data_IF_674620553449
#
_entry.id   IF_674620553449
#
_cell.length_a   1.000
_cell.length_b   1.000
_cell.length_c   1.000
_cell.angle_alpha   90.00
_cell.angle_beta   90.00
_cell.angle_gamma   90.00
#
_symmetry.space_group_name_H-M   'P 1'
#
loop_
_entity.id
_entity.type
_entity.pdbx_description
1 polymer ?
#
# COMPACT_ATOMS: atom_id res chain seq x y z
N UNK A 1 -8.80 -67.33 36.31
CA UNK A 1 -10.51 -66.61 36.79
C UNK A 1 -10.39 -65.32 35.63
N UNK A 2 -10.89 -65.53 34.69
CA UNK A 2 -11.04 -64.05 33.98
C UNK A 2 -12.42 -63.32 34.28
N UNK A 3 -12.79 -62.63 34.58
CA UNK A 3 -14.07 -61.72 34.47
C UNK A 3 -14.17 -60.51 33.30
N UNK A 4 -15.37 -61.28 32.28
CA UNK A 4 -16.37 -60.74 31.33
C UNK A 4 -16.99 -59.40 31.83
N UNK A 5 -16.93 -58.50 31.05
CA UNK A 5 -17.77 -57.36 30.97
C UNK A 5 -17.99 -57.01 29.74
N UNK A 6 -19.35 -57.22 28.99
CA UNK A 6 -20.52 -56.83 28.08
C UNK A 6 -20.02 -55.14 27.06
N UNK A 7 -20.27 -55.30 26.01
CA UNK A 7 -20.09 -54.47 25.51
C UNK A 7 -21.79 -53.96 24.96
N UNK A 8 -21.60 -52.76 26.27
CA UNK A 8 -23.12 -52.18 25.54
C UNK A 8 -22.82 -50.54 24.65
N UNK A 9 -23.65 -50.68 23.70
CA UNK A 9 -23.70 -49.31 22.99
C UNK A 9 -24.18 -48.35 23.84
N UNK A 10 -23.46 -46.71 23.74
CA UNK A 10 -23.67 -45.88 24.54
C UNK A 10 -24.77 -45.07 23.19
N UNK A 11 -25.57 -44.24 23.79
CA UNK A 11 -26.70 -43.87 22.67
C UNK A 11 -25.76 -42.38 21.71
N UNK A 12 -26.05 -41.81 20.84
CA UNK A 12 -25.83 -40.67 20.35
C UNK A 12 -26.86 -39.73 20.94
N UNK A 13 -26.08 -39.10 21.74
CA UNK A 13 -27.06 -37.31 22.12
C UNK A 13 -26.52 -36.35 20.93
N UNK A 14 -27.90 -36.16 20.31
CA UNK A 14 -27.72 -34.91 19.78
C UNK A 14 -27.75 -33.74 20.71
N UNK A 15 -26.54 -32.85 20.82
CA UNK A 15 -26.73 -31.28 21.54
C UNK A 15 -26.97 -30.46 20.63
N UNK A 16 -28.72 -30.54 20.21
CA UNK A 16 -28.81 -29.10 19.44
C UNK A 16 -28.46 -28.21 20.53
N UNK A 17 -27.91 -27.53 20.89
CA UNK A 17 -27.97 -26.01 21.38
C UNK A 17 -26.80 -24.94 20.94
N UNK A 18 -27.46 -24.34 19.83
CA UNK A 18 -26.18 -23.28 19.25
C UNK A 18 -26.57 -21.94 20.42
N UNK A 19 -25.70 -21.51 20.93
CA UNK A 19 -25.69 -20.27 21.88
C UNK A 19 -26.32 -19.23 20.85
N UNK A 20 -27.24 -18.91 21.67
CA UNK A 20 -28.16 -17.36 21.19
C UNK A 20 -26.95 -16.12 20.81
N UNK A 21 -26.85 -15.54 19.68
CA UNK A 21 -25.87 -14.46 19.42
C UNK A 21 -26.07 -13.23 20.23
N UNK A 22 -25.62 -13.08 21.53
CA UNK A 22 -25.56 -11.79 22.40
C UNK A 22 -25.71 -10.18 21.23
N UNK A 23 -27.05 -10.21 20.85
CA UNK A 23 -26.65 -8.77 20.03
C UNK A 23 -26.14 -7.49 19.99
N UNK A 24 -25.14 -6.85 19.09
CA UNK A 24 -24.72 -5.56 19.52
C UNK A 24 -25.94 -4.24 19.58
N UNK A 25 -25.42 -3.37 20.46
CA UNK A 25 -26.55 -2.75 20.68
C UNK A 25 -26.55 -1.58 20.03
N UNK A 26 -25.76 -1.77 18.42
CA UNK A 26 -25.94 -0.52 17.77
C UNK A 26 -27.37 -0.29 17.05
N UNK A 27 -27.56 0.93 16.64
CA UNK A 27 -28.96 1.46 15.98
C UNK A 27 -29.23 0.91 14.18
N UNK A 28 -27.96 0.08 13.95
CA UNK A 28 -27.51 -0.46 12.68
C UNK A 28 -27.77 -2.09 12.59
N UNK A 29 -27.59 -2.55 13.67
CA UNK A 29 -28.57 -4.09 13.90
C UNK A 29 -29.47 -4.52 14.11
N UNK A 30 -30.10 -3.63 14.76
CA UNK A 30 -31.94 -3.58 14.60
C UNK A 30 -32.33 -3.58 13.46
N UNK A 31 -32.26 -2.47 12.42
CA UNK A 31 -32.97 -2.75 11.06
C UNK A 31 -32.27 -3.89 10.14
N UNK A 32 -31.67 -4.77 10.35
CA UNK A 32 -31.44 -5.68 9.51
C UNK A 32 -32.18 -7.11 9.58
N UNK A 33 -32.91 -6.78 8.44
CA UNK A 33 -33.52 -8.32 7.93
C UNK A 33 -32.77 -8.62 6.82
N UNK A 34 -32.50 -10.36 7.29
CA UNK A 34 -31.98 -11.20 6.65
C UNK A 34 -32.75 -12.09 5.24
N UNK A 35 -33.39 -10.82 3.99
CA UNK A 35 -34.06 -11.32 3.25
C UNK A 35 -33.92 -13.12 2.60
N UNK A 36 -35.14 -13.69 2.84
CA UNK A 36 -34.90 -14.90 2.36
C UNK A 36 -35.14 -15.25 1.07
N UNK A 37 -34.27 -16.06 0.57
CA UNK A 37 -34.19 -17.21 -0.70
C UNK A 37 -33.54 -16.16 -1.70
N UNK A 38 -32.24 -16.63 -2.19
CA UNK A 38 -31.72 -16.78 -3.85
C UNK A 38 -32.32 -17.41 -4.63
N UNK A 39 -33.45 -16.90 -5.04
CA UNK A 39 -34.16 -17.46 -6.60
C UNK A 39 -32.78 -17.62 -7.81
N UNK A 40 -32.39 -19.23 -8.10
CA UNK A 40 -31.21 -19.25 -9.03
C UNK A 40 -32.58 -18.74 -10.48
N UNK A 41 -31.21 -17.98 -10.94
CA UNK A 41 -31.87 -17.61 -12.51
C UNK A 41 -31.70 -18.82 -13.06
N UNK A 42 -33.02 -19.23 -14.45
CA UNK A 42 -32.74 -20.30 -15.77
C UNK A 42 -31.64 -20.32 -16.39
N UNK A 43 -30.83 -21.19 -16.73
CA UNK A 43 -29.84 -21.47 -17.62
C UNK A 43 -30.24 -21.60 -19.14
N UNK A 44 -29.71 -20.45 -19.56
CA UNK A 44 -29.69 -20.34 -21.01
C UNK A 44 -29.15 -21.80 -21.73
N UNK A 45 -29.69 -22.54 -22.44
CA UNK A 45 -29.15 -23.26 -23.60
C UNK A 45 -28.14 -22.42 -24.36
N UNK A 46 -26.73 -22.78 -24.44
CA UNK A 46 -26.00 -22.53 -25.64
C UNK A 46 -26.08 -23.31 -26.98
N UNK A 47 -26.63 -22.74 -28.04
CA UNK A 47 -26.46 -23.81 -29.08
C UNK A 47 -25.52 -24.35 -29.23
N UNK A 48 -25.43 -25.70 -30.14
CA UNK A 48 -24.02 -26.49 -30.34
C UNK A 48 -23.33 -25.84 -31.82
N UNK A 49 -22.61 -25.42 -32.25
CA UNK A 49 -21.34 -25.09 -33.37
C UNK A 49 -20.96 -26.32 -33.99
N UNK A 50 -21.38 -26.23 -35.40
CA UNK A 50 -20.96 -27.55 -36.26
C UNK A 50 -19.24 -27.63 -36.07
N UNK A 51 -18.70 -28.71 -36.87
CA UNK A 51 -17.89 -29.07 -36.85
C UNK A 51 -17.20 -29.04 -37.96
N UNK A 52 -15.95 -28.40 -38.72
CA UNK A 52 -15.98 -29.01 -40.13
C UNK A 52 -14.05 -29.75 -39.98
N UNK A 53 -13.65 -29.75 -41.40
CA UNK A 53 -12.63 -31.00 -41.40
C UNK A 53 -11.35 -30.80 -41.37
N UNK A 54 -10.25 -31.60 -41.23
CA UNK A 54 -8.71 -31.39 -41.42
C UNK A 54 -8.68 -32.03 -42.50
N UNK A 55 -7.52 -31.14 -43.41
CA UNK A 55 -7.07 -31.64 -44.77
C UNK A 55 -5.61 -31.12 -44.05
N UNK A 56 -4.41 -31.87 -44.60
CA UNK A 56 -3.24 -32.06 -44.31
C UNK A 56 -1.86 -32.27 -45.54
N UNK A 57 -1.06 -31.84 -45.86
CA UNK A 57 0.33 -31.76 -46.43
C UNK A 57 1.11 -30.52 -46.54
N UNK A 58 2.32 -30.31 -46.09
CA UNK A 58 3.88 -31.00 -46.48
C UNK A 58 4.06 -29.44 -47.13
N UNK A 59 5.52 -29.39 -47.62
CA UNK A 59 6.75 -29.25 -46.42
C UNK A 59 7.71 -28.19 -47.04
N UNK A 60 8.37 -27.90 -46.57
CA UNK A 60 10.04 -27.89 -46.84
C UNK A 60 11.08 -27.68 -45.49
N UNK A 61 12.12 -28.23 -45.27
CA UNK A 61 12.85 -27.98 -44.62
C UNK A 61 14.46 -27.18 -45.41
N UNK A 62 14.78 -26.11 -44.88
CA UNK A 62 16.88 -26.46 -44.71
C UNK A 62 17.01 -25.62 -43.24
N UNK A 63 17.93 -26.24 -43.20
CA UNK A 63 18.54 -25.96 -41.59
C UNK A 63 20.22 -25.89 -41.56
N UNK A 64 20.90 -24.97 -40.30
CA UNK A 64 22.24 -25.31 -40.39
C UNK A 64 22.42 -25.05 -38.74
N UNK A 65 22.53 -25.62 -37.67
CA UNK A 65 23.74 -25.91 -37.22
C UNK A 65 24.73 -24.89 -36.20
N UNK A 66 25.41 -25.04 -35.31
CA UNK A 66 25.01 -26.35 -34.37
C UNK A 66 25.92 -25.62 -33.08
N UNK A 67 25.72 -26.11 -31.66
CA UNK A 67 26.72 -26.69 -30.71
C UNK A 67 25.81 -26.96 -29.28
N UNK A 68 26.21 -28.32 -28.88
CA UNK A 68 26.15 -28.14 -27.11
C UNK A 68 27.14 -28.50 -26.30
N UNK A 69 27.36 -27.77 -25.25
CA UNK A 69 27.36 -28.74 -24.02
C UNK A 69 26.77 -28.78 -22.97
N UNK A 70 27.01 -30.20 -22.10
CA UNK A 70 26.31 -30.39 -21.07
C UNK A 70 26.60 -30.12 -19.76
N UNK A 71 26.15 -29.39 -18.79
CA UNK A 71 25.87 -30.44 -17.35
C UNK A 71 25.07 -29.70 -16.57
N UNK A 72 24.09 -30.57 -15.55
CA UNK A 72 23.42 -30.29 -14.61
C UNK A 72 24.41 -30.72 -13.19
N UNK A 73 23.41 -31.01 -11.92
CA UNK A 73 22.58 -29.77 -11.35
C UNK A 73 23.54 -29.38 -9.56
N UNK A 74 22.86 -29.22 -8.95
CA UNK A 74 21.74 -29.02 -8.37
C UNK A 74 21.15 -27.89 -7.12
N UNK A 75 19.98 -27.01 -6.97
CA UNK A 75 19.56 -26.95 -5.41
C UNK A 75 20.23 -25.78 -5.43
N UNK A 76 19.55 -24.93 -4.46
CA UNK A 76 18.08 -24.89 -3.74
C UNK A 76 17.65 -23.54 -3.93
N UNK A 77 16.17 -23.85 -3.90
CA UNK A 77 15.11 -22.19 -3.94
C UNK A 77 14.17 -22.49 -2.80
N UNK A 78 14.23 -21.56 -1.94
CA UNK A 78 12.69 -21.54 -0.97
C UNK A 78 11.99 -20.11 -1.36
N UNK A 79 11.09 -20.07 -2.15
CA UNK A 79 10.18 -18.95 -2.38
C UNK A 79 8.74 -19.48 -1.93
N UNK A 80 8.54 -18.87 -0.75
CA UNK A 80 6.98 -18.77 0.04
C UNK A 80 7.20 -17.33 0.93
N UNK A 81 6.82 -16.17 0.91
CA UNK A 81 6.33 -15.09 1.21
C UNK A 81 4.86 -15.24 0.56
N UNK A 82 3.80 -15.37 1.65
CA UNK A 82 2.25 -15.33 0.86
C UNK A 82 1.72 -13.74 2.04
N UNK A 83 0.83 -13.32 0.99
CA UNK A 83 -0.01 -12.09 2.01
C UNK A 83 0.79 -11.21 2.22
N UNK A 84 0.21 -9.89 1.32
CA UNK A 84 0.53 -8.57 1.98
C UNK A 84 -0.51 -8.23 2.85
N UNK A 85 -0.22 -8.63 4.28
CA UNK A 85 -0.85 -8.01 4.98
C UNK A 85 -1.40 -6.34 5.12
N UNK A 86 -2.57 -5.71 5.05
CA UNK A 86 -2.55 -4.20 4.79
C UNK A 86 -2.46 -3.94 6.58
N UNK A 87 -1.22 -3.74 6.99
CA UNK A 87 -0.55 -2.71 8.15
C UNK A 87 -0.47 -1.58 7.73
N UNK A 88 -1.48 -1.10 8.78
CA UNK A 88 -1.72 1.00 8.98
C UNK A 88 -0.57 1.80 8.61
N UNK A 89 -0.68 2.48 7.57
CA UNK A 89 0.31 3.47 6.84
C UNK A 89 1.23 3.89 7.46
N UNK A 90 2.07 4.02 8.06
CA UNK A 90 3.18 4.89 8.88
C UNK A 90 3.72 5.63 7.86
N UNK A 91 3.45 6.98 8.59
CA UNK A 91 3.95 8.23 7.72
C UNK A 91 5.39 8.49 8.30
N UNK A 92 6.35 8.66 7.33
CA UNK A 92 7.73 9.36 7.53
C UNK A 92 7.79 10.55 8.10
N UNK A 93 8.20 10.56 8.96
CA UNK A 93 8.71 12.19 9.56
C UNK A 93 10.40 12.66 9.48
N UNK A 94 10.53 13.01 8.70
CA UNK A 94 11.89 13.77 8.51
C UNK A 94 12.34 14.10 9.94
N UNK A 95 14.08 13.80 9.90
CA UNK A 95 14.60 13.53 11.90
C UNK A 95 14.37 13.24 12.55
N UNK A 96 12.93 12.17 12.54
CA UNK A 96 12.37 11.11 13.19
C UNK A 96 13.06 9.45 12.64
N UNK A 97 13.39 8.82 13.00
CA UNK A 97 13.35 7.45 12.76
C UNK A 97 12.21 6.81 12.21
N UNK A 98 12.38 6.22 10.97
CA UNK A 98 11.02 5.42 10.09
C UNK A 98 10.93 4.80 11.08
N UNK A 99 9.90 4.50 11.79
CA UNK A 99 9.38 3.44 12.47
C UNK A 99 9.27 1.58 11.74
N UNK A 100 9.98 1.52 10.91
CA UNK A 100 10.22 0.12 9.86
C UNK A 100 11.63 -0.12 10.17
N UNK A 101 12.36 1.12 10.56
CA UNK A 101 13.64 0.82 10.96
C UNK A 101 14.04 0.51 12.56
N UNK A 102 12.79 0.94 13.55
CA UNK A 102 12.64 0.37 15.04
C UNK A 102 13.15 -1.41 15.05
N UNK A 103 13.78 -1.52 15.84
CA UNK A 103 14.48 -3.14 15.60
C UNK A 103 15.27 -3.90 14.58
N UNK A 104 15.61 -2.98 13.50
CA UNK A 104 16.46 -3.12 12.58
C UNK A 104 18.18 -2.59 12.69
N UNK A 105 17.69 -1.57 13.66
CA UNK A 105 18.90 -0.54 14.01
C UNK A 105 19.22 -0.51 15.69
N UNK A 106 20.31 -0.82 16.71
CA UNK A 106 20.67 -0.36 17.74
C UNK A 106 19.33 0.11 18.10
N UNK A 107 19.07 0.23 19.80
CA UNK A 107 18.31 0.94 20.37
C UNK A 107 18.83 2.14 21.01
N UNK A 108 18.11 3.25 20.84
CA UNK A 108 18.40 4.65 20.98
C UNK A 108 18.59 5.47 19.72
N UNK A 109 18.65 4.87 18.77
CA UNK A 109 18.52 4.73 16.81
C UNK A 109 18.26 6.62 17.40
N UNK A 110 19.17 7.46 16.41
CA UNK A 110 18.12 8.96 16.02
C UNK A 110 19.10 9.53 14.54
N UNK A 111 17.93 9.90 13.75
CA UNK A 111 18.32 10.54 12.74
C UNK A 111 19.94 11.86 12.88
N UNK A 112 20.73 10.96 11.55
CA UNK A 112 22.06 11.64 11.82
C UNK A 112 21.66 13.01 10.95
N UNK A 113 23.00 14.47 11.69
CA UNK A 113 22.41 15.57 11.34
C UNK A 113 23.73 15.51 9.91
N UNK A 114 23.55 16.26 8.91
CA UNK A 114 24.44 16.54 8.11
C UNK A 114 25.77 17.13 8.16
N UNK A 115 27.17 16.84 7.66
CA UNK A 115 27.95 17.11 8.12
C UNK A 115 28.56 18.93 7.77
N UNK A 116 27.78 19.27 7.06
CA UNK A 116 27.67 20.70 6.66
C UNK A 116 26.54 21.82 7.74
N UNK A 117 26.44 21.03 8.49
CA UNK A 117 24.88 21.48 9.44
C UNK A 117 23.56 21.99 8.86
N UNK A 118 23.61 21.57 7.87
CA UNK A 118 21.69 22.16 7.41
C UNK A 118 21.45 20.83 7.12
N UNK A 119 20.77 20.73 8.54
CA UNK A 119 19.36 19.90 8.63
C UNK A 119 20.06 18.35 9.00
N UNK A 120 19.25 17.44 8.51
CA UNK A 120 19.65 15.82 8.27
C UNK A 120 19.87 15.30 7.21
N UNK A 121 20.25 14.23 7.48
CA UNK A 121 20.29 13.16 6.27
C UNK A 121 19.26 11.87 6.32
N UNK A 122 18.26 12.39 6.11
CA UNK A 122 16.73 11.95 5.62
C UNK A 122 16.21 12.70 3.98
N UNK A 123 15.58 11.71 3.40
CA UNK A 123 15.23 11.97 2.11
C UNK A 123 14.19 11.48 1.87
N UNK A 124 12.63 11.99 1.73
CA UNK A 124 11.43 11.66 1.18
C UNK A 124 11.24 11.91 -0.65
N UNK A 125 11.47 10.38 -0.66
CA UNK A 125 11.31 10.62 -2.32
C UNK A 125 9.70 10.47 -2.71
N UNK A 126 9.56 10.77 -3.79
CA UNK A 126 8.35 10.23 -4.87
C UNK A 126 8.43 10.56 -6.15
N UNK A 127 7.94 9.15 -6.84
CA UNK A 127 7.88 9.09 -8.36
C UNK A 127 6.53 8.68 -8.70
N UNK A 128 5.85 9.69 -9.53
CA UNK A 128 4.09 9.55 -9.70
C UNK A 128 4.13 9.08 -10.96
N UNK A 129 3.15 8.62 -11.73
CA UNK A 129 2.77 8.45 -13.18
C UNK A 129 1.24 8.00 -12.75
N UNK A 130 0.61 8.42 -13.64
CA UNK A 130 -0.92 8.65 -12.90
C UNK A 130 -1.46 8.06 -14.93
N UNK A 131 -0.80 7.85 -15.45
CA UNK A 131 -0.80 7.09 -16.90
C UNK A 131 -1.06 5.56 -16.44
N UNK A 132 0.53 5.45 -15.92
CA UNK A 132 1.13 3.88 -15.82
C UNK A 132 0.08 3.37 -14.02
N UNK A 133 -0.66 4.29 -13.42
CA UNK A 133 -1.36 4.22 -11.82
C UNK A 133 -0.34 3.49 -11.11
N UNK A 134 1.07 4.51 -11.43
CA UNK A 134 2.05 4.32 -10.66
C UNK A 134 2.36 5.27 -9.67
N UNK A 135 1.84 4.93 -8.29
CA UNK A 135 2.67 6.32 -6.99
C UNK A 135 3.73 5.49 -6.57
N UNK A 136 5.00 5.70 -6.35
CA UNK A 136 5.93 5.63 -5.15
C UNK A 136 6.83 5.81 -4.15
N UNK A 137 6.97 5.52 -3.02
CA UNK A 137 7.34 6.27 -2.81
C UNK A 137 9.08 5.35 -2.18
N UNK A 138 10.43 6.40 -1.90
CA UNK A 138 11.42 6.07 -1.39
C UNK A 138 12.09 6.52 -0.27
N UNK A 139 11.94 6.27 0.75
CA UNK A 139 12.60 6.94 2.03
C UNK A 139 13.75 6.53 2.13
N UNK A 140 14.77 7.66 2.52
CA UNK A 140 16.02 7.10 2.81
C UNK A 140 16.57 8.36 3.68
N UNK A 141 17.85 7.35 4.97
CA UNK A 141 18.02 8.16 6.01
C UNK A 141 19.83 7.84 6.66
N UNK A 142 20.23 8.33 6.93
CA UNK A 142 20.89 7.97 7.98
C UNK A 142 20.82 7.72 9.17
N UNK A 143 20.91 6.74 10.29
CA UNK A 143 20.80 6.58 11.28
C UNK A 143 21.97 6.26 12.63
N UNK A 144 22.37 7.08 13.53
CA UNK A 144 23.48 6.86 14.31
C UNK A 144 23.07 6.20 15.51
N UNK A 145 23.68 5.33 15.72
CA UNK A 145 22.95 4.65 17.29
C UNK A 145 24.59 4.79 18.14
N UNK A 146 24.64 5.35 19.38
CA UNK A 146 25.51 5.95 19.46
C UNK A 146 27.04 6.24 19.08
N UNK A 147 28.23 5.54 18.42
CA UNK A 147 29.31 5.38 17.75
C UNK A 147 28.82 4.63 16.29
N UNK A 148 27.72 3.92 16.18
CA UNK A 148 27.90 3.48 14.54
C UNK A 148 26.82 4.10 13.83
N UNK A 149 26.94 3.94 12.85
CA UNK A 149 26.03 4.47 11.59
C UNK A 149 25.46 3.78 10.71
N UNK A 150 24.29 3.49 10.43
CA UNK A 150 23.26 2.94 9.46
C UNK A 150 22.47 3.50 8.27
N UNK A 151 22.85 3.06 7.48
CA UNK A 151 22.07 3.63 6.44
C UNK A 151 20.36 2.97 6.05
N UNK A 152 19.47 3.53 6.22
CA UNK A 152 17.96 2.53 6.03
C UNK A 152 17.50 3.24 4.87
N UNK A 153 16.72 2.82 4.44
CA UNK A 153 15.65 2.16 2.76
C UNK A 153 14.98 2.24 2.88
N UNK A 154 13.60 2.69 3.13
CA UNK A 154 12.61 1.42 2.70
C UNK A 154 11.45 2.37 1.60
N UNK A 155 10.80 1.50 0.78
CA UNK A 155 10.64 1.67 -0.53
C UNK A 155 9.27 1.06 -1.17
N UNK A 156 8.13 1.41 -1.69
CA UNK A 156 7.20 0.76 -1.91
C UNK A 156 6.21 1.60 -2.62
N UNK A 157 4.72 1.11 -2.49
CA UNK A 157 3.60 1.61 -3.42
C UNK A 157 3.38 2.80 -2.05
N UNK A 158 2.68 4.01 -2.61
CA UNK A 158 2.53 4.97 -1.37
C UNK A 158 1.05 4.41 -1.16
N UNK A 159 1.19 4.75 0.43
CA UNK A 159 0.29 3.99 1.46
C UNK A 159 0.17 2.60 1.64
N UNK A 160 1.05 2.45 1.23
CA UNK A 160 1.94 0.79 1.81
C UNK A 160 3.25 0.61 2.65
N UNK A 161 3.11 -0.39 3.77
CA UNK A 161 4.31 -0.89 4.16
C UNK A 161 5.58 -0.63 3.46
N UNK A 162 5.77 -1.08 2.78
CA UNK A 162 6.73 -1.31 1.22
C UNK A 162 7.75 -2.45 1.76
N UNK A 163 8.75 -2.40 1.39
CA UNK A 163 10.06 -3.22 1.60
C UNK A 163 11.44 -2.14 2.21
N UNK A 164 12.14 -2.70 3.06
CA UNK A 164 12.88 -1.67 3.76
C UNK A 164 14.22 -2.33 3.55
N UNK A 165 15.21 -2.04 4.00
CA UNK A 165 16.74 -2.31 3.88
C UNK A 165 17.71 -1.47 4.92
N UNK A 166 18.22 -2.01 5.36
CA UNK A 166 19.91 -1.55 6.27
C UNK A 166 21.03 -1.83 5.58
N UNK A 167 21.74 -1.25 5.76
CA UNK A 167 23.30 -1.01 5.60
C UNK A 167 23.83 -0.48 7.22
N UNK A 168 25.11 -0.94 7.01
CA UNK A 168 26.16 -0.99 7.95
C UNK A 168 25.89 -1.95 9.21
N UNK A 169 26.75 -2.25 10.40
CA UNK A 169 27.07 -1.04 10.79
C UNK A 169 28.17 -0.30 9.86
N UNK A 170 28.19 0.95 9.94
CA UNK A 170 29.50 1.74 9.64
C UNK A 170 30.29 2.81 10.66
N UNK A 171 31.63 2.87 10.59
CA UNK A 171 32.83 2.81 12.10
C UNK A 171 32.38 4.91 11.87
N UNK A 172 31.87 5.16 10.37
CA UNK A 172 31.80 6.85 10.65
C UNK A 172 31.16 7.47 9.96
N UNK A 173 30.22 8.51 10.01
CA UNK A 173 29.15 9.46 9.46
C UNK A 173 29.43 9.44 8.56
N UNK A 174 30.94 9.66 7.10
CA UNK A 174 31.20 9.67 6.51
C UNK A 174 30.69 8.63 5.64
N UNK A 175 31.13 7.09 5.43
CA UNK A 175 31.02 6.39 5.37
C UNK A 175 29.07 6.22 4.97
N UNK A 176 29.00 6.02 5.73
CA UNK A 176 26.81 6.18 5.82
C UNK A 176 26.63 7.26 4.69
N UNK A 177 27.14 8.23 4.78
CA UNK A 177 26.60 9.32 4.12
C UNK A 177 27.02 9.21 2.53
N UNK A 178 28.44 8.44 2.19
CA UNK A 178 28.91 8.24 1.31
C UNK A 178 27.78 6.81 0.11
N UNK A 179 27.09 6.21 1.08
CA UNK A 179 25.79 5.36 0.97
C UNK A 179 25.04 5.85 0.73
N UNK A 180 24.43 6.89 1.58
CA UNK A 180 23.29 7.87 1.47
C UNK A 180 23.16 8.37 0.21
N UNK A 181 24.30 9.84 -0.10
CA UNK A 181 24.54 10.43 -1.70
C UNK A 181 24.40 9.54 -2.49
N UNK A 182 25.38 8.42 -2.61
CA UNK A 182 25.13 7.10 -4.22
C UNK A 182 23.57 6.92 -4.31
N UNK A 183 23.01 6.46 -3.21
CA UNK A 183 21.02 6.25 -3.16
C UNK A 183 20.54 6.77 -3.79
N UNK A 184 20.87 8.69 -3.31
CA UNK A 184 20.01 9.39 -3.85
C UNK A 184 20.28 10.03 -5.13
N UNK A 185 21.83 10.21 -5.04
CA UNK A 185 21.98 10.42 -6.78
C UNK A 185 20.99 9.33 -7.66
N UNK A 186 21.53 8.12 -7.57
CA UNK A 186 21.13 6.92 -8.30
C UNK A 186 19.53 7.34 -8.96
N UNK A 187 18.67 7.91 -7.65
CA UNK A 187 17.41 7.97 -7.44
C UNK A 187 16.59 8.85 -8.10
N UNK A 188 17.26 10.11 -8.06
CA UNK A 188 17.05 11.59 -8.71
C UNK A 188 17.75 12.09 -9.44
N UNK A 189 18.96 11.74 -9.93
CA UNK A 189 19.83 12.25 -10.96
C UNK A 189 20.47 13.10 -10.31
N UNK A 190 20.24 13.83 -9.00
CA UNK A 190 21.40 14.77 -8.47
C UNK A 190 22.00 14.49 -7.49
N UNK A 191 22.79 15.39 -7.31
CA UNK A 191 23.87 15.72 -5.68
C UNK A 191 23.54 16.04 -4.63
N UNK A 192 23.15 15.05 -2.84
CA UNK A 192 22.63 15.88 -2.12
C UNK A 192 22.98 17.07 -1.41
N UNK A 193 24.22 17.19 -1.96
CA UNK A 193 25.06 18.80 -1.78
C UNK A 193 24.13 19.67 -2.38
N UNK A 194 23.25 19.38 -3.69
CA UNK A 194 22.55 20.87 -4.68
C UNK A 194 21.03 20.80 -4.00
N UNK A 195 20.46 20.03 -2.90
CA UNK A 195 19.28 20.01 -2.86
C UNK A 195 18.60 21.13 -2.32
N UNK A 196 19.06 22.06 -2.27
CA UNK A 196 18.33 23.60 -2.11
C UNK A 196 17.88 24.22 -3.29
N UNK A 197 18.95 23.42 -4.82
CA UNK A 197 18.19 23.96 -6.19
C UNK A 197 17.81 22.77 -6.64
N UNK A 198 17.10 21.89 -5.94
CA UNK A 198 16.85 20.46 -6.49
C UNK A 198 15.76 21.37 -7.62
N UNK A 199 15.73 20.07 -8.53
CA UNK A 199 14.99 20.29 -9.91
C UNK A 199 14.64 18.78 -10.50
N UNK A 200 12.99 18.47 -10.14
CA UNK A 200 12.48 16.89 -10.56
C UNK A 200 13.13 17.03 -12.45
N UNK A 201 13.49 15.53 -12.27
CA UNK A 201 13.97 14.97 -13.17
C UNK A 201 12.94 13.98 -14.50
N UNK A 202 12.36 14.15 -15.13
CA UNK A 202 11.49 13.34 -15.61
C UNK A 202 11.85 11.91 -16.06
N UNK A 203 11.04 11.16 -14.79
CA UNK A 203 11.54 9.28 -14.96
C UNK A 203 12.41 9.26 -13.81
N UNK A 204 12.86 10.43 -13.22
CA UNK A 204 13.72 9.95 -11.76
C UNK A 204 12.63 10.86 -10.50
N UNK A 205 13.07 10.16 -9.51
CA UNK A 205 12.45 10.28 -8.35
C UNK A 205 12.58 12.19 -8.15
N UNK A 206 11.49 12.64 -7.69
CA UNK A 206 11.69 14.20 -6.80
C UNK A 206 11.62 14.00 -5.70
N UNK A 207 11.97 15.07 -4.65
CA UNK A 207 12.19 15.14 -3.57
C UNK A 207 11.14 15.73 -2.81
N UNK A 208 10.68 15.50 -1.70
CA UNK A 208 9.27 16.73 -1.07
C UNK A 208 9.95 16.60 0.28
N UNK A 209 9.33 17.86 0.27
CA UNK A 209 9.30 18.84 1.49
C UNK A 209 8.43 17.66 2.47
N UNK A 210 8.72 18.02 3.87
CA UNK A 210 7.83 17.17 5.27
C UNK A 210 8.13 18.36 5.87
N UNK A 211 6.71 18.84 6.90
CA UNK A 211 6.74 19.44 7.59
C UNK A 211 6.65 18.72 9.15
N UNK A 212 7.28 18.96 9.80
CA UNK A 212 7.51 18.07 10.92
C UNK A 212 5.67 18.94 12.51
N UNK A 213 5.35 19.80 11.73
CA UNK A 213 4.36 20.47 12.79
C UNK A 213 3.04 20.42 12.37
N UNK A 214 2.87 19.82 11.57
CA UNK A 214 1.53 19.58 11.52
C UNK A 214 0.41 18.94 11.90
N UNK A 215 -0.69 18.35 12.11
CA UNK A 215 -1.43 17.99 12.88
C UNK A 215 -2.16 17.15 12.38
N UNK A 216 -2.07 16.08 11.58
CA UNK A 216 -2.60 14.70 10.99
C UNK A 216 -3.82 13.97 11.78
N UNK A 217 -4.32 15.04 12.51
CA UNK A 217 -5.79 14.49 12.75
C UNK A 217 -7.13 14.50 11.95
N UNK A 218 -6.81 14.77 10.83
CA UNK A 218 -7.95 15.05 10.08
C UNK A 218 -9.04 14.05 9.20
N UNK A 219 -10.11 14.13 9.41
CA UNK A 219 -11.11 13.20 9.16
C UNK A 219 -11.81 12.98 7.62
N UNK A 220 -11.57 11.81 6.97
CA UNK A 220 -11.96 12.03 5.41
C UNK A 220 -13.34 11.65 5.25
N UNK A 221 -13.99 12.11 4.30
CA UNK A 221 -15.49 11.73 3.96
C UNK A 221 -15.53 11.64 2.50
N UNK A 222 -16.27 10.99 1.82
CA UNK A 222 -16.41 10.70 0.24
C UNK A 222 -17.73 11.29 0.23
N UNK A 223 -18.71 11.20 -1.30
CA UNK A 223 -20.24 11.45 -1.41
C UNK A 223 -20.30 10.46 -1.91
N UNK A 224 -21.30 9.85 -2.02
CA UNK A 224 -22.85 9.37 -2.64
C UNK A 224 -23.75 9.71 -3.05
N UNK A 225 -23.53 10.01 -4.67
CA UNK A 225 -24.75 10.60 -5.22
C UNK A 225 -25.33 9.72 -5.64
N UNK A 226 -24.85 7.53 -5.81
CA UNK A 226 -26.19 6.92 -5.89
C UNK A 226 -26.63 6.39 -5.24
N UNK A 227 -27.69 5.55 -4.78
CA UNK A 227 -28.25 4.61 -4.55
C UNK A 227 -27.46 2.95 -4.65
N UNK A 228 -26.19 2.94 -3.84
CA UNK A 228 -25.60 1.30 -4.19
C UNK A 228 -25.35 0.66 -3.09
N UNK A 229 -25.74 -0.42 -2.91
CA UNK A 229 -25.38 -1.29 -2.30
C UNK A 229 -26.30 -0.87 -0.48
N UNK A 230 -27.33 -0.34 -0.87
CA UNK A 230 -28.27 0.49 0.23
C UNK A 230 -27.97 1.46 1.00
N UNK A 231 -26.79 2.04 0.46
CA UNK A 231 -26.71 3.47 0.81
C UNK A 231 -27.27 4.15 0.42
N UNK A 232 -27.27 5.61 1.12
CA UNK A 232 -28.23 6.63 0.83
C UNK A 232 -27.91 7.68 -0.50
N UNK A 233 -27.99 8.60 -0.54
CA UNK A 233 -27.36 10.02 -1.27
C UNK A 233 -26.53 10.51 0.59
N UNK A 234 -25.39 10.79 -0.07
CA UNK A 234 -25.09 11.74 1.08
C UNK A 234 -23.44 11.36 1.61
N UNK A 235 -22.65 12.10 2.49
CA UNK A 235 -21.10 11.84 2.94
C UNK A 235 -21.31 10.59 3.76
N UNK A 236 -19.78 9.55 3.24
CA UNK A 236 -19.47 8.76 4.24
C UNK A 236 -18.35 8.43 4.19
N UNK A 237 -17.63 8.27 5.53
CA UNK A 237 -16.68 8.08 6.20
C UNK A 237 -15.73 7.42 5.52
N UNK A 238 -14.31 7.70 5.36
CA UNK A 238 -13.13 6.51 5.15
C UNK A 238 -13.41 5.56 5.79
N UNK A 239 -12.17 4.67 5.84
CA UNK A 239 -12.05 3.84 6.74
C UNK A 239 -10.74 4.20 7.10
N UNK A 240 -10.26 3.86 8.26
CA UNK A 240 -9.07 4.38 9.06
C UNK A 240 -8.05 4.24 8.77
N UNK A 241 -7.40 3.13 7.40
CA UNK A 241 -6.74 2.79 6.37
C UNK A 241 -6.70 4.25 5.34
N UNK A 242 -7.86 4.61 5.13
CA UNK A 242 -8.06 5.32 3.89
C UNK A 242 -7.94 6.69 4.85
N UNK A 243 -8.54 7.36 5.61
CA UNK A 243 -7.86 8.32 5.96
C UNK A 243 -6.46 8.42 6.48
N UNK A 244 -6.00 7.67 7.34
CA UNK A 244 -4.67 7.96 7.79
C UNK A 244 -3.66 7.84 6.09
N UNK A 245 -3.94 7.20 5.26
CA UNK A 245 -3.36 7.04 3.56
C UNK A 245 -3.44 8.34 3.00
N UNK A 246 -4.83 9.38 3.40
CA UNK A 246 -5.51 10.45 2.94
C UNK A 246 -4.95 11.86 3.61
N UNK A 247 -4.99 11.33 4.72
CA UNK A 247 -4.10 12.93 5.53
C UNK A 247 -2.97 12.93 5.28
N UNK A 248 -1.83 11.85 4.98
CA UNK A 248 -0.26 11.71 4.90
C UNK A 248 -0.44 12.94 3.61
N UNK A 249 -0.86 12.27 2.89
CA UNK A 249 -1.02 12.86 0.96
C UNK A 249 -1.40 14.34 1.34
N UNK A 250 -2.65 15.06 2.09
CA UNK A 250 -2.95 16.31 2.47
C UNK A 250 -1.70 16.93 3.10
N UNK A 251 -0.67 16.62 4.02
CA UNK A 251 0.07 17.03 4.73
C UNK A 251 1.42 17.21 4.33
N UNK A 252 1.40 16.13 2.96
CA UNK A 252 2.67 16.03 2.04
C UNK A 252 1.96 17.53 1.03
N UNK A 253 0.84 17.16 0.32
CA UNK A 253 0.71 18.53 -0.48
C UNK A 253 0.68 19.80 0.47
N UNK A 254 0.50 20.11 1.60
CA UNK A 254 0.29 21.42 1.63
C UNK A 254 1.85 22.29 1.84
N UNK A 255 2.84 21.60 1.81
CA UNK A 255 4.26 22.11 1.40
C UNK A 255 4.99 21.75 0.63
N UNK A 256 3.89 20.84 -0.31
CA UNK A 256 4.60 20.09 -1.95
C UNK A 256 3.25 20.45 -2.96
N UNK A 257 3.07 21.50 -3.36
CA UNK A 257 1.47 21.90 -4.04
C UNK A 257 1.36 21.19 -5.40
N UNK A 258 2.87 20.69 -6.10
CA UNK A 258 2.86 20.04 -6.94
C UNK A 258 2.26 18.52 -6.82
N UNK A 259 2.33 18.47 -5.67
CA UNK A 259 1.85 16.80 -5.14
C UNK A 259 0.45 16.43 -5.08
N UNK A 260 -0.68 17.62 -5.61
CA UNK A 260 -1.96 17.34 -5.68
C UNK A 260 -2.82 16.63 -6.01
N UNK A 261 -1.92 15.70 -7.25
CA UNK A 261 -2.67 14.29 -7.62
C UNK A 261 -1.80 12.95 -7.52
N UNK A 262 -2.46 12.31 -6.61
CA UNK A 262 -1.49 10.98 -6.39
C UNK A 262 -2.99 9.91 -6.16
N UNK A 263 -1.79 8.59 -5.82
CA UNK A 263 -2.63 7.52 -6.18
C UNK A 263 -2.66 6.73 -4.71
N UNK A 264 -4.09 6.38 -4.13
CA UNK A 264 -4.56 5.29 -2.81
C UNK A 264 -4.61 4.19 -3.47
N UNK A 265 -4.24 2.97 -2.97
CA UNK A 265 -4.42 2.01 -2.64
C UNK A 265 -6.03 1.74 -1.81
N UNK A 266 -6.77 1.21 -1.99
CA UNK A 266 -8.00 1.00 -1.06
C UNK A 266 -8.80 -0.93 -1.24
N UNK A 267 -8.00 -1.65 -0.61
CA UNK A 267 -7.95 -3.30 -0.78
C UNK A 267 -7.83 -3.26 -2.49
N UNK A 268 -9.10 -4.10 -2.96
CA UNK A 268 -8.79 -4.43 -4.66
C UNK A 268 -8.59 -3.03 -5.65
N UNK A 269 -9.20 -1.88 -5.24
CA UNK A 269 -9.45 -0.88 -5.88
C UNK A 269 -7.89 0.41 -5.64
N UNK A 270 -7.64 1.16 -6.99
CA UNK A 270 -6.68 2.13 -6.91
C UNK A 270 -7.35 3.31 -6.95
N UNK A 271 -7.35 4.62 -7.02
CA UNK A 271 -7.81 5.54 -6.36
C UNK A 271 -6.90 6.66 -6.66
N UNK A 272 -7.49 7.20 -7.95
CA UNK A 272 -6.19 9.15 -8.25
C UNK A 272 -7.13 10.16 -7.44
N UNK A 273 -6.01 10.55 -6.41
CA UNK A 273 -6.65 11.50 -5.76
C UNK A 273 -6.27 12.44 -5.71
N UNK A 274 -7.38 13.80 -6.10
CA UNK A 274 -7.04 14.91 -6.79
C UNK A 274 -7.32 16.04 -5.31
N UNK A 275 -6.51 17.05 -4.81
CA UNK A 275 -6.50 17.77 -3.62
C UNK A 275 -6.84 18.85 -4.18
N UNK A 276 -6.86 19.04 -5.22
CA UNK A 276 -7.00 20.95 -5.43
C UNK A 276 -8.27 21.08 -5.56
N UNK A 277 -8.92 19.55 -6.46
CA UNK A 277 -10.70 19.26 -7.27
C UNK A 277 -11.36 18.82 -5.89
N UNK A 278 -10.47 18.31 -4.56
CA UNK A 278 -11.34 17.70 -3.63
C UNK A 278 -11.95 16.38 -3.83
N UNK A 279 -11.48 15.78 -5.04
CA UNK A 279 -12.38 14.41 -5.72
C UNK A 279 -11.27 13.04 -5.24
N UNK A 280 -11.87 12.18 -5.48
CA UNK A 280 -11.69 11.20 -5.80
C UNK A 280 -11.77 10.17 -7.07
N UNK A 281 -11.06 9.60 -7.85
CA UNK A 281 -11.63 8.97 -8.63
C UNK A 281 -11.33 7.31 -8.87
N UNK A 282 -11.69 6.55 -9.27
CA UNK A 282 -11.20 5.14 -9.43
C UNK A 282 -10.80 4.67 -9.98
N UNK A 283 -10.04 4.28 -10.37
CA UNK A 283 -8.59 4.36 -11.72
C UNK A 283 -9.45 3.19 -12.40
N UNK A 284 -9.97 2.10 -12.32
CA UNK A 284 -10.56 0.90 -12.98
C UNK A 284 -11.57 1.11 -13.59
N UNK A 285 -12.88 2.21 -13.03
CA UNK A 285 -14.18 2.10 -13.79
C UNK A 285 -14.41 3.79 -13.86
N UNK A 286 -13.54 4.68 -13.31
CA UNK A 286 -13.69 5.92 -13.84
C UNK A 286 -14.51 6.80 -13.02
N UNK A 287 -14.93 6.08 -12.10
CA UNK A 287 -16.09 6.82 -11.45
C UNK A 287 -15.74 7.54 -10.26
N UNK A 288 -15.56 9.01 -11.13
CA UNK A 288 -15.80 10.10 -9.29
C UNK A 288 -16.52 10.49 -8.65
N UNK A 289 -15.79 11.04 -7.31
CA UNK A 289 -16.83 11.06 -6.14
C UNK A 289 -16.03 12.47 -5.99
N UNK A 290 -16.88 13.27 -4.92
CA UNK A 290 -16.07 14.37 -4.11
C UNK A 290 -15.49 13.76 -2.61
N UNK A 291 -14.64 14.80 -2.42
CA UNK A 291 -14.24 14.07 -1.12
C UNK A 291 -14.04 15.50 -0.33
N UNK A 292 -13.99 15.21 1.52
CA UNK A 292 -13.75 16.52 1.95
C UNK A 292 -12.71 16.59 3.31
N UNK A 293 -12.28 17.08 4.09
CA UNK A 293 -11.25 16.90 5.16
C UNK A 293 -11.75 17.42 5.99
N UNK A 294 -12.14 16.93 7.65
CA UNK A 294 -13.11 17.40 8.41
C UNK A 294 -11.63 17.80 9.21
N UNK A 295 -11.29 18.68 9.74
CA UNK A 295 -10.14 19.38 11.36
C UNK A 295 -11.06 20.74 11.30
N UNK A 296 -10.95 20.06 12.92
CA UNK A 296 -10.85 21.53 14.15
C UNK A 296 -12.48 21.50 14.24
N UNK A 297 -13.52 21.44 13.15
CA UNK A 297 -14.80 21.62 12.93
C UNK A 297 -14.95 22.62 11.86
N UNK A 298 -13.90 22.90 11.04
CA UNK A 298 -13.90 23.22 9.60
C UNK A 298 -14.18 22.02 8.58
N UNK A 299 -14.71 22.26 7.43
CA UNK A 299 -14.93 21.78 6.61
C UNK A 299 -13.58 22.45 5.33
N UNK A 300 -13.32 21.36 4.61
CA UNK A 300 -12.33 21.63 3.53
C UNK A 300 -12.54 20.73 2.23
N UNK A 301 -12.97 21.30 1.40
CA UNK A 301 -13.63 20.51 0.29
C UNK A 301 -15.21 21.05 -0.13
N UNK A 302 -15.90 20.37 -0.80
CA UNK A 302 -17.22 21.19 -1.54
C UNK A 302 -18.52 20.36 -0.52
N UNK A 303 -18.91 22.04 0.33
CA UNK A 303 -19.85 21.49 1.04
C UNK A 303 -21.32 21.60 -0.37
N UNK A 304 -21.73 22.09 -0.98
CA UNK A 304 -23.36 22.33 -1.56
C UNK A 304 -23.40 21.33 -2.45
N UNK A 305 -23.25 19.62 -1.92
CA UNK A 305 -23.45 18.43 -2.38
C UNK A 305 -24.73 17.77 -1.82
N UNK A 306 -25.29 18.13 -0.82
CA UNK A 306 -26.23 17.77 0.16
C UNK A 306 -27.56 17.33 -0.74
#
# INVERSE_FOLDING_TARGET
MARTRSMTRRPVRRCNTVPEPIGCPCPWCQTWTPRKTYRKRPSVKVASKPKQTKVAKKTKTVATKAKAVKAKPAKTKPAKSKSATSGASDTHVSGQVDSAAVGLVPNGAHVAACADGNGYLDASLALVDLSQNSDKYYILQVLQAGTEFHCFSRWGRTGTVGQNQVEGPFNTIGEAEAVFNRKFQDKTGQRWADRSDFSQIDGKYDLLNVDHTADATGQWEYFMHDFVDGKARGWYPYTEDGTAQTEALWQTYQVNSAYNRRIVQSGYYSYNIDLDAMTQTNISTNKKRYIRRLYQGAIIGNTDLS
#
